data_IF_386379490013
#
_entry.id   IF_386379490013
#
_cell.length_a   1.000
_cell.length_b   1.000
_cell.length_c   1.000
_cell.angle_alpha   90.00
_cell.angle_beta   90.00
_cell.angle_gamma   90.00
#
_symmetry.space_group_name_H-M   'P 1'
#
loop_
_entity.id
_entity.type
_entity.pdbx_description
1 polymer ?
#
# COMPACT_ATOMS: atom_id res chain seq x y z
N UNK A 1 45.60 25.80 -35.35
CA UNK A 1 45.07 24.53 -34.62
C UNK A 1 44.36 24.28 -33.59
N UNK A 2 42.94 24.07 -34.03
CA UNK A 2 42.13 23.59 -33.25
C UNK A 2 41.80 22.21 -33.07
N UNK A 3 41.62 21.75 -31.58
CA UNK A 3 41.49 20.41 -31.81
C UNK A 3 40.04 20.09 -31.14
N UNK A 4 39.30 19.31 -31.94
CA UNK A 4 37.90 18.91 -32.23
C UNK A 4 38.10 17.77 -31.14
N UNK A 5 37.23 18.01 -29.79
CA UNK A 5 36.94 16.71 -29.28
C UNK A 5 35.60 16.07 -29.47
N UNK A 6 35.54 14.87 -29.24
CA UNK A 6 34.21 13.88 -29.56
C UNK A 6 33.40 13.76 -28.32
N UNK A 7 32.22 14.02 -28.18
CA UNK A 7 31.60 13.64 -27.63
C UNK A 7 31.37 11.58 -26.95
N UNK A 8 30.76 11.12 -25.92
CA UNK A 8 30.51 10.14 -25.62
C UNK A 8 29.22 10.22 -25.56
N UNK A 9 28.91 9.02 -26.39
CA UNK A 9 26.96 8.86 -26.56
C UNK A 9 26.42 8.18 -25.06
N UNK A 10 25.22 9.12 -24.70
CA UNK A 10 24.39 8.51 -23.74
C UNK A 10 23.61 7.38 -24.06
N UNK A 11 23.69 6.54 -23.13
CA UNK A 11 23.05 5.18 -23.09
C UNK A 11 21.99 5.02 -22.48
N UNK A 12 21.19 4.40 -23.12
CA UNK A 12 19.42 4.21 -22.85
C UNK A 12 19.25 3.64 -21.47
N UNK A 13 18.06 4.26 -20.07
CA UNK A 13 17.94 3.65 -19.20
C UNK A 13 16.24 3.12 -19.20
N UNK A 14 15.86 2.17 -19.85
CA UNK A 14 15.13 1.55 -20.19
C UNK A 14 14.59 -0.01 -19.52
N UNK A 15 15.13 -0.39 -17.98
CA UNK A 15 15.33 -1.29 -17.93
C UNK A 15 14.99 -0.95 -16.13
N UNK A 16 13.73 -1.05 -16.18
CA UNK A 16 13.48 -1.07 -14.04
C UNK A 16 12.97 -2.35 -13.89
N UNK A 17 14.09 -3.20 -13.27
CA UNK A 17 13.69 -4.55 -12.42
C UNK A 17 12.81 -4.80 -11.73
N UNK A 18 11.81 -5.96 -12.33
CA UNK A 18 10.83 -6.46 -11.32
C UNK A 18 12.24 -6.39 -9.71
N UNK A 19 11.65 -6.23 -8.66
CA UNK A 19 12.09 -6.88 -7.45
C UNK A 19 11.37 -8.05 -6.93
N UNK A 20 12.54 -9.34 -7.49
CA UNK A 20 12.36 -10.23 -7.10
C UNK A 20 12.98 -10.66 -5.08
N UNK A 21 11.83 -11.14 -4.55
CA UNK A 21 11.72 -11.19 -3.69
C UNK A 21 12.76 -12.11 -3.08
N UNK A 22 13.55 -11.36 -1.59
CA UNK A 22 14.30 -12.41 -0.97
C UNK A 22 14.02 -13.57 -0.42
N UNK A 23 15.11 -14.89 -0.85
CA UNK A 23 14.59 -16.28 -0.34
C UNK A 23 15.07 -16.37 1.19
N UNK A 24 14.47 -15.95 2.03
CA UNK A 24 14.72 -16.43 3.39
C UNK A 24 14.45 -17.75 3.62
N UNK A 25 15.05 -18.28 4.04
CA UNK A 25 15.42 -19.87 4.92
C UNK A 25 14.66 -19.88 5.98
N UNK A 26 14.64 -21.12 6.08
CA UNK A 26 13.70 -21.69 7.51
C UNK A 26 13.74 -21.60 8.93
N UNK A 27 13.63 -21.02 9.28
CA UNK A 27 13.56 -20.65 10.83
C UNK A 27 12.17 -22.04 11.73
N UNK A 28 12.12 -23.18 12.16
CA UNK A 28 11.46 -23.95 12.72
C UNK A 28 11.59 -23.51 13.91
N UNK A 29 10.04 -23.48 15.03
CA UNK A 29 9.43 -23.60 16.11
C UNK A 29 8.46 -23.82 16.28
N UNK A 30 8.60 -24.98 16.49
CA UNK A 30 7.42 -25.69 17.67
C UNK A 30 6.12 -25.39 17.93
N UNK A 31 5.41 -26.65 17.90
CA UNK A 31 3.37 -26.28 18.90
C UNK A 31 3.57 -26.06 20.22
N UNK A 32 2.84 -25.32 19.99
CA UNK A 32 2.15 -25.86 21.82
C UNK A 32 0.65 -25.08 21.42
N UNK A 33 -0.45 -26.36 21.76
CA UNK A 33 -1.55 -25.91 21.16
C UNK A 33 -2.29 -25.11 23.29
N UNK A 34 -3.07 -24.49 23.06
CA UNK A 34 -4.27 -23.58 24.01
C UNK A 34 -5.25 -23.47 23.37
N UNK A 35 -6.39 -24.18 24.05
CA UNK A 35 -7.81 -24.07 24.05
C UNK A 35 -8.02 -23.01 24.61
N UNK A 36 -8.91 -21.69 23.63
CA UNK A 36 -9.85 -20.83 24.26
C UNK A 36 -11.14 -20.86 23.53
N UNK A 37 -12.33 -20.37 24.50
CA UNK A 37 -13.69 -20.15 24.30
C UNK A 37 -14.46 -19.34 22.99
N UNK A 38 -15.63 -18.93 22.79
CA UNK A 38 -16.03 -18.34 21.41
C UNK A 38 -16.18 -16.89 22.46
N UNK A 39 -15.49 -15.85 21.01
CA UNK A 39 -16.38 -14.69 22.32
C UNK A 39 -17.50 -14.35 20.93
N UNK A 40 -18.42 -13.96 21.16
CA UNK A 40 -19.51 -13.08 21.28
C UNK A 40 -19.55 -11.71 20.14
N UNK A 41 -19.76 -11.77 19.42
CA UNK A 41 -20.14 -10.56 18.25
C UNK A 41 -20.29 -9.68 19.11
N UNK A 42 -20.01 -8.51 18.88
CA UNK A 42 -19.80 -7.11 19.47
C UNK A 42 -19.50 -6.30 17.99
N UNK A 43 -20.70 -5.02 17.97
CA UNK A 43 -20.38 -4.62 16.84
C UNK A 43 -19.43 -3.31 16.97
N UNK A 44 -18.84 -3.33 15.21
CA UNK A 44 -17.96 -2.47 15.45
C UNK A 44 -18.10 -0.68 15.77
N UNK A 45 -19.19 -0.08 15.48
CA UNK A 45 -19.27 1.14 15.55
C UNK A 45 -19.29 1.69 16.55
N UNK A 46 -19.05 1.91 18.16
CA UNK A 46 -18.18 2.31 19.03
C UNK A 46 -16.77 2.91 19.50
N UNK A 47 -16.25 2.39 18.39
CA UNK A 47 -14.47 2.44 18.45
C UNK A 47 -13.89 3.24 17.91
N UNK A 48 -14.62 3.74 16.55
CA UNK A 48 -14.37 4.89 16.35
C UNK A 48 -14.75 6.36 16.89
N UNK A 49 -15.84 6.57 17.31
CA UNK A 49 -15.95 7.43 17.88
C UNK A 49 -14.47 7.78 19.35
N UNK A 50 -14.11 6.45 20.18
CA UNK A 50 -13.47 6.25 21.29
C UNK A 50 -12.34 6.60 20.57
N UNK A 51 -11.46 5.96 19.56
CA UNK A 51 -10.14 6.69 19.16
C UNK A 51 -10.33 8.01 18.58
N UNK A 52 -11.48 8.54 18.08
CA UNK A 52 -11.35 10.16 17.75
C UNK A 52 -11.75 11.10 19.66
N UNK A 53 -12.44 10.17 20.46
CA UNK A 53 -12.27 11.21 21.36
C UNK A 53 -10.82 10.91 22.14
N UNK A 54 -10.05 10.20 22.20
CA UNK A 54 -9.08 10.02 22.58
C UNK A 54 -7.61 10.73 22.07
N UNK A 55 -8.07 10.75 20.59
CA UNK A 55 -7.73 11.71 19.68
C UNK A 55 -7.62 13.55 19.92
N UNK A 56 -8.76 13.71 20.44
CA UNK A 56 -9.23 15.11 21.12
C UNK A 56 -9.12 15.29 22.79
N UNK A 57 -9.00 14.12 23.46
CA UNK A 57 -8.67 14.64 24.88
C UNK A 57 -6.90 14.73 25.38
N UNK A 58 -6.34 14.39 23.96
CA UNK A 58 -4.79 14.77 24.38
C UNK A 58 -4.64 16.61 24.03
N UNK A 59 -6.26 16.98 24.14
CA UNK A 59 -5.76 18.44 24.07
C UNK A 59 -6.09 18.89 25.51
N UNK A 60 -6.32 18.20 26.93
CA UNK A 60 -6.56 18.65 28.09
C UNK A 60 -5.63 18.56 29.36
N UNK A 61 -4.06 18.56 28.89
CA UNK A 61 -3.31 18.68 29.85
C UNK A 61 -1.87 19.63 29.31
N UNK A 62 -1.61 20.65 30.27
CA UNK A 62 -0.92 21.82 30.90
C UNK A 62 -0.73 23.34 29.72
N UNK A 63 -1.67 24.04 30.02
CA UNK A 63 -1.29 25.12 30.36
C UNK A 63 -2.11 26.11 30.93
N UNK A 64 -2.71 26.84 32.46
CA UNK A 64 -3.32 27.76 32.53
C UNK A 64 -2.35 29.14 32.04
N UNK A 65 -3.11 29.54 31.07
CA UNK A 65 -2.57 30.82 30.44
C UNK A 65 -3.73 31.58 30.33
N UNK A 66 -4.29 32.82 30.61
CA UNK A 66 -5.19 33.86 30.46
C UNK A 66 -6.04 33.84 29.67
N UNK A 67 -7.14 33.93 29.68
CA UNK A 67 -8.47 34.18 28.59
C UNK A 67 -7.97 35.41 27.73
N UNK A 68 -8.24 35.00 26.32
CA UNK A 68 -8.13 35.82 25.39
C UNK A 68 -7.99 35.66 23.78
N UNK A 69 -7.58 34.44 23.46
CA UNK A 69 -7.69 34.03 22.01
C UNK A 69 -8.28 32.68 22.10
N UNK A 70 -9.79 32.66 21.66
CA UNK A 70 -10.20 31.51 20.91
C UNK A 70 -9.04 30.85 20.22
N UNK A 71 -8.66 29.81 20.49
CA UNK A 71 -7.46 28.77 19.84
C UNK A 71 -8.51 28.10 18.82
N UNK A 72 -8.37 29.04 17.55
CA UNK A 72 -8.82 29.09 16.32
C UNK A 72 -8.53 27.59 16.13
N UNK A 73 -9.48 27.00 15.40
CA UNK A 73 -9.62 25.52 15.24
C UNK A 73 -8.35 25.61 14.26
N UNK A 74 -7.15 25.18 14.49
CA UNK A 74 -6.25 24.85 13.28
C UNK A 74 -6.93 23.70 12.20
N UNK A 75 -6.48 24.58 11.04
CA UNK A 75 -7.39 23.79 10.13
C UNK A 75 -6.44 22.62 9.90
N UNK A 76 -7.81 21.53 10.16
CA UNK A 76 -7.19 20.16 10.14
C UNK A 76 -6.58 19.56 9.15
N UNK A 77 -6.06 19.91 8.02
CA UNK A 77 -5.16 20.59 7.09
C UNK A 77 -3.72 20.63 7.63
N UNK A 78 -3.87 21.78 8.62
CA UNK A 78 -2.67 22.33 8.75
C UNK A 78 -1.47 21.21 10.30
N UNK A 79 -2.52 20.73 10.33
CA UNK A 79 -2.04 19.93 11.71
C UNK A 79 -1.78 18.76 10.95
N UNK A 80 -2.40 18.20 9.79
CA UNK A 80 -2.14 16.86 8.88
C UNK A 80 -0.37 17.53 7.89
N UNK A 81 -0.23 18.24 7.66
CA UNK A 81 1.14 19.41 7.15
C UNK A 81 1.90 18.91 8.35
N UNK A 82 1.50 19.30 9.10
CA UNK A 82 2.79 19.32 10.18
C UNK A 82 3.39 18.04 10.89
N UNK A 83 2.06 16.87 10.51
CA UNK A 83 2.74 15.37 10.67
C UNK A 83 3.17 14.57 9.48
N UNK A 84 2.57 15.18 8.20
CA UNK A 84 3.33 14.47 7.12
C UNK A 84 4.77 15.35 7.35
N UNK A 85 5.79 16.78 7.39
CA UNK A 85 6.87 16.79 7.82
C UNK A 85 7.71 16.33 9.14
N UNK A 86 6.70 15.78 9.68
CA UNK A 86 7.83 14.95 10.87
C UNK A 86 7.43 13.38 10.63
N UNK A 87 6.97 12.97 9.28
CA UNK A 87 6.59 11.57 9.32
C UNK A 87 8.29 11.84 8.12
N UNK A 88 8.44 12.93 7.21
CA UNK A 88 9.56 13.13 6.33
C UNK A 88 10.89 12.78 7.33
N UNK A 89 10.98 13.85 8.46
CA UNK A 89 12.09 13.86 8.83
C UNK A 89 12.44 12.74 9.86
N UNK A 90 11.36 11.68 9.98
CA UNK A 90 12.00 10.33 10.69
C UNK A 90 12.56 9.27 9.44
N UNK A 91 11.73 9.68 8.28
CA UNK A 91 12.57 8.93 7.46
C UNK A 91 13.97 8.95 6.86
N UNK A 92 14.08 10.49 6.72
CA UNK A 92 15.33 10.47 7.02
C UNK A 92 16.51 10.75 8.10
N UNK A 93 16.34 10.33 9.34
CA UNK A 93 16.24 9.67 10.58
C UNK A 93 16.56 8.49 10.13
N UNK A 94 16.12 7.42 9.01
CA UNK A 94 15.47 5.88 8.96
C UNK A 94 14.95 5.53 10.77
N UNK A 95 14.29 6.37 11.08
CA UNK A 95 12.93 5.88 12.14
C UNK A 95 12.28 5.87 11.36
N UNK A 96 12.03 4.14 10.64
CA UNK A 96 10.94 4.27 9.98
C UNK A 96 9.37 3.70 10.49
N UNK A 97 9.13 3.52 11.78
CA UNK A 97 8.37 3.46 12.44
C UNK A 97 8.02 4.99 12.85
N UNK A 98 8.55 5.80 13.49
CA UNK A 98 7.83 6.84 13.19
C UNK A 98 7.24 7.80 12.03
N UNK A 99 8.13 7.33 10.55
CA UNK A 99 7.86 7.74 9.47
C UNK A 99 5.73 7.08 9.29
N UNK A 100 6.12 5.96 9.26
CA UNK A 100 4.67 5.10 9.51
C UNK A 100 3.75 5.26 10.59
N UNK A 101 4.11 6.48 11.19
CA UNK A 101 3.29 6.71 12.24
C UNK A 101 3.03 8.08 11.92
N UNK A 102 3.63 9.12 11.44
CA UNK A 102 3.54 9.89 11.02
C UNK A 102 2.61 10.23 9.82
N UNK A 103 2.67 9.24 8.89
CA UNK A 103 1.99 9.28 7.95
C UNK A 103 0.85 8.93 7.97
N UNK A 104 0.24 8.01 8.86
CA UNK A 104 -1.19 7.77 9.38
C UNK A 104 -1.49 9.11 10.50
N UNK A 105 -1.07 9.20 10.97
CA UNK A 105 -1.25 10.12 11.48
C UNK A 105 -1.91 11.64 10.57
N UNK A 106 -1.40 12.27 9.68
CA UNK A 106 -0.96 12.96 8.71
C UNK A 106 -2.34 12.67 7.74
N UNK A 107 -2.67 11.14 7.94
CA UNK A 107 -4.12 10.69 6.48
C UNK A 107 -5.45 11.06 8.36
N UNK A 108 -5.11 10.62 9.07
CA UNK A 108 -6.39 10.56 9.73
C UNK A 108 -6.52 12.11 10.40
N UNK A 109 -5.90 13.01 10.54
CA UNK A 109 -5.72 14.35 11.31
C UNK A 109 -6.78 14.97 9.27
N UNK A 110 -6.36 14.75 8.68
CA UNK A 110 -6.95 15.11 7.03
C UNK A 110 -8.15 15.37 7.30
N UNK A 111 -8.67 16.46 6.50
CA UNK A 111 -10.16 15.75 5.56
C UNK A 111 -10.35 15.36 4.43
N UNK A 112 -11.45 15.44 3.32
CA UNK A 112 -11.32 14.86 2.19
C UNK A 112 -10.48 15.74 0.90
N UNK A 113 -10.35 17.34 1.74
CA UNK A 113 -10.31 18.39 0.71
C UNK A 113 -8.93 18.48 0.09
N UNK A 114 -8.27 18.20 1.29
CA UNK A 114 -6.50 18.17 1.46
C UNK A 114 -5.76 17.06 0.19
N UNK A 115 -5.12 17.63 -0.83
CA UNK A 115 -4.57 16.93 -1.67
C UNK A 115 -3.72 15.87 -1.35
N UNK A 116 -2.99 16.24 -0.31
CA UNK A 116 -1.77 15.04 0.22
C UNK A 116 -2.51 14.17 0.93
N UNK A 117 -4.11 14.01 1.02
CA UNK A 117 -4.24 13.21 1.97
C UNK A 117 -3.73 11.83 1.11
N UNK A 118 -4.09 11.48 -0.29
CA UNK A 118 -3.88 9.95 -0.88
C UNK A 118 -2.12 9.58 -0.12
N UNK A 119 -1.70 10.59 -0.33
CA UNK A 119 -0.32 10.75 -0.45
C UNK A 119 0.13 10.01 0.73
N UNK A 120 -0.54 10.34 2.14
CA UNK A 120 -0.36 10.26 3.04
C UNK A 120 -0.25 8.72 3.63
N UNK A 121 -1.42 8.32 2.85
CA UNK A 121 -2.07 6.95 2.54
C UNK A 121 -0.93 6.03 1.90
N UNK A 122 -0.53 6.31 1.01
CA UNK A 122 0.33 5.78 0.16
C UNK A 122 1.67 5.23 0.74
N UNK A 123 2.16 6.47 1.58
CA UNK A 123 3.37 6.67 2.02
C UNK A 123 3.59 5.58 3.44
N UNK A 124 2.49 5.81 4.19
CA UNK A 124 2.25 4.67 5.21
C UNK A 124 2.10 3.16 4.76
N UNK A 125 1.57 2.93 3.78
CA UNK A 125 1.24 1.49 3.03
C UNK A 125 2.80 1.43 2.55
N UNK A 126 3.25 2.35 1.78
CA UNK A 126 4.41 2.06 1.55
C UNK A 126 5.86 1.60 2.80
N UNK A 127 6.17 2.09 3.67
CA UNK A 127 6.58 1.55 4.90
C UNK A 127 6.40 0.41 5.51
N UNK A 128 4.86 0.22 5.05
CA UNK A 128 4.90 -1.15 5.95
C UNK A 128 5.15 -2.33 4.94
N UNK A 129 5.51 -1.99 3.73
CA UNK A 129 5.82 -3.32 3.03
C UNK A 129 7.18 -3.40 2.73
N UNK A 130 7.97 -2.25 3.25
CA UNK A 130 9.34 -2.37 2.63
C UNK A 130 10.05 -3.05 3.36
N UNK A 131 9.78 -3.44 4.70
CA UNK A 131 10.12 -4.68 5.45
C UNK A 131 11.17 -4.01 6.42
N UNK A 132 11.37 -2.53 6.72
CA UNK A 132 11.99 -2.18 7.63
C UNK A 132 11.37 -2.80 9.06
N UNK A 133 10.62 -2.82 9.65
CA UNK A 133 9.93 -3.17 10.83
C UNK A 133 8.96 -4.43 10.21
N UNK A 134 8.37 -5.11 11.54
CA UNK A 134 6.83 -6.34 11.11
C UNK A 134 6.10 -5.48 11.45
N UNK A 135 4.85 -5.37 10.43
CA UNK A 135 3.17 -4.57 10.82
C UNK A 135 3.05 -5.03 11.94
N UNK A 136 2.31 -4.58 12.79
CA UNK A 136 1.75 -4.91 14.10
C UNK A 136 0.39 -5.51 13.75
N UNK A 137 -0.49 -5.91 15.01
CA UNK A 137 -1.88 -5.98 15.38
C UNK A 137 -2.78 -4.68 14.62
N UNK A 138 -2.30 -3.82 15.40
CA UNK A 138 -2.84 -2.33 15.41
C UNK A 138 -2.89 -1.76 13.68
N UNK A 139 -1.61 -1.94 13.12
CA UNK A 139 -1.53 -1.67 11.40
C UNK A 139 -2.73 -2.41 10.98
N UNK A 140 -2.48 -3.69 10.85
CA UNK A 140 -3.80 -4.46 10.69
C UNK A 140 -5.04 -4.30 10.42
N UNK A 141 -5.47 -3.50 12.10
CA UNK A 141 -6.83 -3.17 12.56
C UNK A 141 -7.25 -1.76 11.94
N UNK A 142 -6.02 -0.58 11.76
CA UNK A 142 -6.15 0.60 11.11
C UNK A 142 -6.45 0.56 9.68
N UNK A 143 -5.62 -0.66 8.92
CA UNK A 143 -5.93 -0.63 7.19
C UNK A 143 -7.91 -1.10 7.24
N UNK A 144 -7.69 -2.25 7.91
CA UNK A 144 -8.91 -2.81 7.76
C UNK A 144 -10.37 -1.89 8.07
N UNK A 145 -10.34 -0.44 9.27
CA UNK A 145 -11.18 0.60 9.20
C UNK A 145 -10.88 1.33 8.54
N UNK A 146 -10.15 1.71 7.82
CA UNK A 146 -9.74 2.51 6.62
C UNK A 146 -10.72 1.97 5.47
N UNK A 147 -10.46 0.83 5.42
CA UNK A 147 -11.30 0.00 3.70
C UNK A 147 -12.55 -0.04 4.21
N UNK A 148 -13.19 -0.09 5.88
CA UNK A 148 -14.53 -0.34 6.04
C UNK A 148 -15.17 0.94 6.04
N UNK A 149 -14.28 2.24 5.78
CA UNK A 149 -14.82 3.08 5.95
C UNK A 149 -15.50 3.68 4.54
N UNK A 150 -16.79 3.82 4.60
CA UNK A 150 -17.70 4.36 3.37
C UNK A 150 -17.23 5.71 2.93
N UNK A 151 -16.84 6.40 3.32
CA UNK A 151 -16.27 7.91 3.14
C UNK A 151 -14.92 8.08 2.49
N UNK A 152 -13.93 6.86 2.71
CA UNK A 152 -12.85 6.32 2.06
C UNK A 152 -13.54 6.20 0.23
N UNK A 153 -12.52 6.82 -1.03
CA UNK A 153 -12.80 6.77 -2.10
C UNK A 153 -11.91 5.37 -2.23
N UNK A 154 -12.24 4.29 -3.36
CA UNK A 154 -12.11 3.30 -3.77
C UNK A 154 -10.54 3.02 -3.96
N UNK A 155 -9.90 4.49 -4.71
CA UNK A 155 -8.89 3.64 -4.94
C UNK A 155 -7.94 3.34 -3.49
N UNK A 156 -8.39 4.14 -2.51
CA UNK A 156 -7.86 3.97 -1.51
C UNK A 156 -7.97 2.40 -0.72
N UNK A 157 -9.05 2.05 -0.93
CA UNK A 157 -9.53 0.77 -0.54
C UNK A 157 -9.06 -0.52 -1.29
N UNK A 158 -8.38 0.14 -2.16
CA UNK A 158 -7.69 -0.84 -3.32
C UNK A 158 -6.28 -0.96 -3.06
N UNK A 159 -5.33 -0.14 -2.61
CA UNK A 159 -4.16 0.57 -2.16
C UNK A 159 -4.05 -0.57 -0.42
N UNK A 160 -5.53 -0.36 0.63
CA UNK A 160 -5.40 -0.35 1.89
C UNK A 160 -4.97 -2.36 1.49
N UNK A 161 -5.81 -2.62 0.61
CA UNK A 161 -6.38 -4.33 0.06
C UNK A 161 -5.03 -4.89 -0.36
N UNK A 162 -4.25 -4.46 -0.96
CA UNK A 162 -3.00 -4.78 -1.68
C UNK A 162 -2.04 -5.00 -0.60
N UNK A 163 -1.79 -3.92 0.36
CA UNK A 163 -1.02 -4.08 1.31
C UNK A 163 -1.16 -4.81 2.48
N UNK A 164 -2.57 -5.11 3.17
CA UNK A 164 -2.91 -6.44 3.54
C UNK A 164 -2.76 -7.58 3.58
N UNK A 165 -2.59 -7.67 2.07
CA UNK A 165 -2.45 -9.02 1.18
C UNK A 165 -0.74 -8.99 1.39
N UNK A 166 -0.13 -7.94 0.87
CA UNK A 166 1.57 -7.88 0.90
C UNK A 166 1.58 -8.57 2.47
N UNK A 167 1.56 -7.65 4.13
CA UNK A 167 1.81 -7.53 5.17
C UNK A 167 0.90 -9.05 6.03
N UNK A 168 0.39 -9.67 5.50
CA UNK A 168 -0.06 -11.09 5.69
C UNK A 168 0.62 -12.08 4.87
N UNK A 169 1.27 -12.31 3.57
CA UNK A 169 2.31 -12.59 3.20
C UNK A 169 3.55 -12.68 4.01
N UNK A 170 4.10 -11.78 4.29
CA UNK A 170 5.14 -11.31 4.73
C UNK A 170 5.15 -12.31 6.40
N UNK A 171 4.14 -12.35 7.04
CA UNK A 171 4.13 -12.86 7.96
C UNK A 171 3.66 -14.75 8.46
N UNK A 172 3.20 -14.93 6.95
CA UNK A 172 3.13 -16.72 6.77
C UNK A 172 1.57 -16.49 6.26
N UNK A 173 0.99 -15.48 6.92
CA UNK A 173 -0.74 -15.66 6.45
C UNK A 173 -1.10 -15.58 5.33
N UNK A 174 -0.73 -17.17 4.38
CA UNK A 174 -0.72 -16.93 2.71
C UNK A 174 -2.54 -16.96 2.61
N UNK A 175 -3.10 -17.52 3.67
CA UNK A 175 -5.22 -17.06 3.37
C UNK A 175 -5.65 -15.61 3.09
N UNK A 176 -5.17 -15.20 4.20
CA UNK A 176 -5.21 -13.67 4.12
C UNK A 176 -4.63 -12.90 3.15
N UNK A 177 -3.08 -12.93 2.90
CA UNK A 177 -2.45 -12.63 1.55
C UNK A 177 -3.55 -12.75 0.40
N UNK A 178 -3.61 -14.00 -0.11
CA UNK A 178 -4.28 -14.82 -1.09
C UNK A 178 -5.83 -13.74 -1.33
N UNK A 179 -6.34 -13.47 0.13
CA UNK A 179 -7.64 -12.94 0.19
C UNK A 179 -7.88 -11.36 -0.05
N UNK A 180 -6.29 -10.50 0.66
CA UNK A 180 -6.21 -9.24 0.43
C UNK A 180 -5.98 -9.29 -1.29
N UNK A 181 -4.64 -9.60 -1.81
CA UNK A 181 -4.41 -9.59 -3.44
C UNK A 181 -5.37 -9.76 -4.30
N UNK A 182 -6.50 -10.66 -4.44
CA UNK A 182 -7.96 -11.28 -4.99
C UNK A 182 -8.80 -10.02 -4.83
N UNK A 183 -9.24 -9.50 -3.33
CA UNK A 183 -10.10 -8.61 -3.27
C UNK A 183 -9.75 -7.57 -4.06
N UNK A 184 -8.18 -6.54 -3.38
CA UNK A 184 -7.69 -5.40 -4.62
C UNK A 184 -7.85 -5.64 -5.92
N UNK A 185 -7.64 -6.78 -6.22
CA UNK A 185 -8.27 -7.01 -7.76
C UNK A 185 -9.45 -6.91 -8.55
N UNK A 186 -10.17 -7.17 -7.31
CA UNK A 186 -11.48 -7.05 -7.98
C UNK A 186 -12.30 -5.77 -7.96
N UNK A 187 -11.66 -5.32 -6.74
CA UNK A 187 -12.02 -3.96 -6.46
C UNK A 187 -11.92 -2.99 -7.55
N UNK A 188 -10.76 -2.93 -8.40
CA UNK A 188 -9.96 -1.83 -9.24
C UNK A 188 -10.68 -2.23 -10.08
N UNK A 189 -10.63 -3.43 -10.53
CA UNK A 189 -11.93 -3.97 -11.98
C UNK A 189 -13.35 -3.06 -11.50
N UNK A 190 -14.08 -3.05 -10.57
CA UNK A 190 -15.34 -2.59 -10.09
C UNK A 190 -14.98 -1.14 -10.39
N UNK A 191 -14.48 -0.85 -10.12
CA UNK A 191 -14.16 0.94 -9.98
C UNK A 191 -14.56 1.57 -11.67
N UNK A 192 -15.71 2.36 -11.43
CA UNK A 192 -16.64 3.24 -12.43
C UNK A 192 -15.32 4.15 -12.93
N UNK A 193 -15.97 4.33 -14.23
CA UNK A 193 -15.01 5.47 -14.71
C UNK A 193 -14.59 7.00 -14.24
N UNK A 194 -15.64 7.21 -13.68
CA UNK A 194 -15.49 8.61 -12.80
C UNK A 194 -14.67 8.41 -11.40
N UNK A 195 -14.91 7.01 -10.87
CA UNK A 195 -13.89 7.09 -9.92
C UNK A 195 -12.18 6.66 -10.33
N UNK A 196 -12.39 6.35 -11.33
CA UNK A 196 -10.73 6.67 -12.15
C UNK A 196 -10.37 7.87 -12.60
N UNK A 197 -11.18 8.68 -13.02
CA UNK A 197 -10.66 9.55 -13.43
C UNK A 197 -10.61 10.63 -12.29
N UNK A 198 -10.68 10.17 -10.53
CA UNK A 198 -9.98 11.13 -9.06
C UNK A 198 -8.93 11.02 -9.46
N UNK A 199 -8.36 12.28 -9.09
CA UNK A 199 -6.90 12.81 -9.12
C UNK A 199 -6.14 12.67 -7.86
N UNK A 200 -4.87 12.44 -7.79
CA UNK A 200 -4.39 12.06 -6.63
C UNK A 200 -2.79 12.93 -6.85
N UNK A 201 -2.55 13.71 -5.47
CA UNK A 201 -0.85 14.55 -5.34
C UNK A 201 -0.06 13.59 -5.00
N UNK A 202 0.90 13.15 -6.54
CA UNK A 202 1.93 11.78 -6.03
C UNK A 202 3.09 12.43 -6.47
N UNK A 203 4.38 11.83 -5.22
CA UNK A 203 5.56 12.56 -5.49
C UNK A 203 6.29 11.91 -6.80
N UNK A 204 7.11 12.68 -7.79
CA UNK A 204 7.23 12.01 -9.37
C UNK A 204 8.98 12.64 -9.16
N UNK A 205 9.86 12.26 -10.41
CA UNK A 205 11.36 13.08 -10.31
C UNK A 205 11.49 14.76 -10.23
N UNK A 206 10.42 15.05 -10.83
CA UNK A 206 10.03 16.80 -10.40
C UNK A 206 9.68 17.43 -9.56
N UNK A 207 8.97 16.66 -9.18
CA UNK A 207 8.78 17.14 -7.33
C UNK A 207 7.18 16.37 -6.90
N UNK A 208 5.60 17.17 -7.27
CA UNK A 208 4.86 16.33 -7.53
C UNK A 208 3.77 16.46 -8.50
N UNK A 209 3.33 15.67 -8.94
CA UNK A 209 2.13 15.76 -10.31
C UNK A 209 0.55 14.67 -9.79
N UNK A 210 -0.19 15.20 -10.17
CA UNK A 210 -1.57 14.84 -10.33
C UNK A 210 -1.53 13.65 -11.06
N UNK A 211 -1.89 12.33 -10.85
CA UNK A 211 -2.00 11.16 -11.53
C UNK A 211 -3.30 10.33 -11.16
N UNK A 212 -4.32 9.94 -12.35
CA UNK A 212 -5.66 9.72 -12.15
C UNK A 212 -5.38 8.13 -11.23
N UNK A 213 -6.51 8.06 -10.90
CA UNK A 213 -6.77 6.85 -9.26
C UNK A 213 -6.41 5.55 -10.40
N UNK A 214 -7.01 5.35 -11.29
CA UNK A 214 -7.14 4.61 -12.58
C UNK A 214 -5.93 4.52 -13.14
N UNK A 215 -4.64 4.99 -13.32
CA UNK A 215 -3.28 5.06 -13.33
C UNK A 215 -2.67 3.82 -11.40
N UNK A 216 -3.22 4.52 -10.59
CA UNK A 216 -2.78 4.08 -9.73
C UNK A 216 -3.13 2.70 -9.29
N UNK A 217 -4.41 2.58 -9.67
CA UNK A 217 -4.78 0.87 -8.99
C UNK A 217 -4.82 0.09 -10.11
N UNK A 218 -4.66 0.08 -10.82
CA UNK A 218 -4.05 -0.84 -12.22
C UNK A 218 -2.58 -1.09 -12.19
N UNK A 219 -1.56 -0.21 -11.60
CA UNK A 219 -0.48 -0.78 -10.86
C UNK A 219 -0.22 -1.48 -10.12
N UNK A 220 -1.48 -0.78 -9.25
CA UNK A 220 -1.48 -1.98 -7.91
C UNK A 220 -2.32 -3.42 -8.21
N UNK A 221 -3.35 -3.29 -9.12
CA UNK A 221 -3.57 -5.08 -9.27
C UNK A 221 -2.44 -5.66 -10.55
N UNK A 222 -1.80 -5.32 -11.00
CA UNK A 222 -0.63 -5.80 -11.53
C UNK A 222 0.33 -6.72 -10.77
N UNK A 223 0.54 -5.52 -9.80
CA UNK A 223 1.49 -6.27 -8.80
C UNK A 223 0.62 -7.00 -7.65
N UNK A 224 -0.98 -6.89 -7.52
CA UNK A 224 -1.52 -7.66 -6.92
C UNK A 224 -1.68 -9.21 -7.70
N UNK A 225 -1.99 -9.55 -8.86
CA UNK A 225 -1.85 -10.82 -9.94
C UNK A 225 -0.62 -11.06 -9.56
N UNK A 226 0.21 -10.52 -9.94
CA UNK A 226 1.91 -11.17 -9.66
C UNK A 226 2.08 -12.21 -8.81
N UNK A 227 1.75 -10.98 -7.72
CA UNK A 227 2.08 -12.01 -5.95
C UNK A 227 1.02 -13.01 -6.15
N UNK A 228 -0.29 -13.31 -6.61
CA UNK A 228 -1.25 -14.40 -6.55
C UNK A 228 -0.34 -15.28 -7.61
N UNK A 229 -0.07 -15.14 -8.71
CA UNK A 229 1.11 -15.98 -9.64
C UNK A 229 1.99 -16.91 -9.09
N UNK A 230 2.68 -15.63 -8.03
CA UNK A 230 3.79 -16.39 -7.85
C UNK A 230 3.70 -16.92 -6.05
N UNK A 231 2.62 -17.02 -5.74
CA UNK A 231 1.55 -17.93 -4.58
C UNK A 231 1.14 -19.43 -5.40
N UNK A 232 1.67 -19.72 -6.14
CA UNK A 232 1.01 -20.61 -6.87
C UNK A 232 -0.64 -20.60 -7.45
N UNK A 233 -1.43 -19.54 -7.51
CA UNK A 233 -2.37 -19.37 -8.10
C UNK A 233 -2.20 -18.88 -9.60
N UNK A 234 -2.12 -19.77 -9.95
CA UNK A 234 -2.71 -19.55 -11.84
C UNK A 234 -3.90 -19.71 -11.49
N UNK A 235 -4.98 -18.71 -11.42
CA UNK A 235 -6.29 -18.48 -12.41
C UNK A 235 -6.08 -19.49 -13.43
N UNK A 236 -6.38 -20.60 -13.49
CA UNK A 236 -6.46 -21.71 -14.80
C UNK A 236 -7.08 -21.37 -15.91
N UNK A 237 -7.00 -20.06 -15.75
CA UNK A 237 -8.35 -19.53 -17.53
C UNK A 237 -6.95 -18.88 -18.49
N UNK A 238 -5.86 -18.96 -17.82
CA UNK A 238 -4.82 -18.43 -19.06
C UNK A 238 -3.17 -19.28 -18.95
N UNK A 239 -3.32 -20.29 -18.81
CA UNK A 239 -2.26 -20.79 -19.34
C UNK A 239 -2.53 -21.03 -20.77
N UNK A 240 -1.72 -20.75 -21.46
CA UNK A 240 -2.27 -20.89 -22.86
C UNK A 240 -2.19 -22.22 -22.87
N UNK A 241 -2.94 -22.82 -23.57
CA UNK A 241 -2.98 -24.05 -24.12
C UNK A 241 -2.15 -24.25 -25.15
N UNK A 242 -0.78 -25.05 -24.61
CA UNK A 242 0.37 -24.80 -25.51
C UNK A 242 -0.27 -26.25 -26.91
N UNK A 243 -0.53 -25.78 -27.65
CA UNK A 243 -1.22 -26.16 -28.83
C UNK A 243 -0.76 -27.29 -28.97
N UNK A 244 -1.05 -28.40 -29.03
CA UNK A 244 -0.13 -29.41 -29.22
C UNK A 244 0.23 -29.95 -30.86
N UNK A 245 1.39 -28.94 -30.97
CA UNK A 245 1.78 -29.03 -32.40
C UNK A 245 2.15 -30.35 -32.65
N UNK A 246 1.56 -31.10 -33.63
CA UNK A 246 1.35 -32.39 -33.77
C UNK A 246 3.01 -32.28 -34.70
N UNK A 247 3.82 -33.06 -33.47
CA UNK A 247 5.10 -33.61 -34.04
C UNK A 247 4.94 -34.42 -36.34
N UNK A 248 5.11 -33.60 -36.76
CA UNK A 248 5.16 -33.46 -37.92
C UNK A 248 6.46 -35.10 -38.02
N UNK A 249 6.22 -36.16 -37.79
CA UNK A 249 7.35 -37.19 -38.28
C UNK A 249 8.00 -37.22 -39.60
N UNK A 250 8.46 -36.56 -40.32
CA UNK A 250 9.25 -36.43 -41.33
C UNK A 250 9.59 -38.18 -41.41
N UNK A 251 9.18 -38.59 -42.22
CA UNK A 251 9.36 -39.94 -43.13
C UNK A 251 10.83 -39.88 -43.75
N UNK A 252 11.86 -40.41 -44.05
CA UNK A 252 12.87 -40.20 -44.79
C UNK A 252 12.54 -40.43 -46.23
N UNK A 253 12.59 -39.94 -47.32
CA UNK A 253 13.24 -40.49 -48.36
C UNK A 253 14.59 -40.69 -48.33
N UNK A 254 14.99 -41.94 -48.77
CA UNK A 254 16.54 -41.87 -49.07
C UNK A 254 16.42 -42.39 -50.69
N UNK A 255 17.02 -41.26 -51.28
CA UNK A 255 17.36 -41.67 -52.90
C UNK A 255 18.86 -41.94 -52.80
N UNK A 256 18.88 -43.71 -53.95
CA UNK A 256 19.65 -44.22 -54.14
C UNK A 256 21.17 -43.39 -55.38
#
# INVERSE_FOLDING_TARGET
>A
HIHRTQAPSVADPTTRGSVLLPTSNAISSSLAHEHHPPATMRTPSMFISLLMAQLSQGRQAHSHTPAGAIATDADANTIADAKLREAQQAAMAEDWRACADGYLEAYLRSDSTWPLRYNCLSGYASVLREGHFTPSDYDRLILRQIMDSEASPKHHTVQVLFTLGFVSHVVGDNVGAKAGYGQAVATARAMSASERQLTDLLPSETGYSYTPAGEVVDSLAEHAVANLRSMGELLDEERPKHEHTPKTRRKHEHTP
#
